data_IF_150981460121
#
_entry.id   IF_150981460121
#
_cell.length_a   1.000
_cell.length_b   1.000
_cell.length_c   1.000
_cell.angle_alpha   90.00
_cell.angle_beta   90.00
_cell.angle_gamma   90.00
#
_symmetry.space_group_name_H-M   'P 1'
#
loop_
_entity.id
_entity.type
_entity.pdbx_description
1 polymer ?
#
# COMPACT_ATOMS: atom_id res chain seq x y z
N UNK A 1 -15.58 -4.49 26.92
CA UNK A 1 -15.19 -5.13 26.07
C UNK A 1 -16.07 -4.43 25.10
N UNK A 2 -14.94 -4.32 23.86
CA UNK A 2 -15.93 -3.74 22.28
C UNK A 2 -16.17 -4.84 21.79
N UNK A 3 -17.71 -4.54 21.21
CA UNK A 3 -18.27 -5.81 20.44
C UNK A 3 -17.70 -5.85 19.13
N UNK A 4 -17.97 -6.98 18.71
CA UNK A 4 -17.27 -7.53 17.65
C UNK A 4 -17.69 -6.93 16.15
N UNK A 5 -18.70 -6.96 16.46
CA UNK A 5 -19.81 -6.21 15.04
C UNK A 5 -18.54 -4.76 14.87
N UNK A 6 -18.29 -4.43 16.38
CA UNK A 6 -17.74 -2.59 15.69
C UNK A 6 -15.95 -3.10 15.78
N UNK A 7 -15.44 -4.21 15.53
CA UNK A 7 -13.94 -4.40 15.50
C UNK A 7 -14.15 -4.87 13.80
N UNK A 8 -15.15 -5.61 13.33
CA UNK A 8 -15.64 -5.79 11.86
C UNK A 8 -15.64 -4.31 10.97
N UNK A 9 -16.52 -3.11 11.65
CA UNK A 9 -16.83 -2.28 11.21
C UNK A 9 -15.47 -1.42 11.12
N UNK A 10 -14.67 -1.34 11.94
CA UNK A 10 -13.41 -0.57 11.96
C UNK A 10 -12.85 -1.55 10.48
N UNK A 11 -12.65 -2.63 10.84
CA UNK A 11 -11.74 -3.40 9.48
C UNK A 11 -12.11 -2.83 8.43
N UNK A 12 -13.52 -2.84 7.94
CA UNK A 12 -14.05 -2.28 7.09
C UNK A 12 -13.65 -0.76 6.37
N UNK A 13 -13.71 -0.24 7.41
CA UNK A 13 -12.90 1.76 7.24
C UNK A 13 -11.48 1.55 7.06
N UNK A 14 -10.82 0.81 7.54
CA UNK A 14 -9.25 0.48 7.42
C UNK A 14 -8.87 0.26 6.14
N UNK A 15 -9.67 -1.39 5.36
CA UNK A 15 -9.46 -1.77 4.09
C UNK A 15 -9.89 -0.66 3.28
N UNK A 16 -10.92 -0.18 3.00
CA UNK A 16 -11.47 1.15 2.30
C UNK A 16 -10.00 1.80 2.20
N UNK A 17 -9.89 2.49 3.31
CA UNK A 17 -8.38 3.70 3.40
C UNK A 17 -7.25 2.98 2.79
N UNK A 18 -7.26 1.61 3.07
CA UNK A 18 -6.08 1.29 2.20
C UNK A 18 -6.26 0.78 0.39
N UNK A 19 -7.22 0.69 0.12
CA UNK A 19 -7.88 0.46 -1.10
C UNK A 19 -8.05 1.68 -1.92
N UNK A 20 -8.16 2.88 -1.20
CA UNK A 20 -8.27 4.66 -1.54
C UNK A 20 -7.10 4.81 -1.82
N UNK A 21 -5.78 4.39 -0.75
CA UNK A 21 -4.39 5.22 -0.96
C UNK A 21 -3.88 4.32 -1.70
N UNK A 22 -3.87 3.04 -2.37
CA UNK A 22 -3.25 3.01 -3.25
C UNK A 22 -3.69 3.17 -4.68
N UNK A 23 -5.81 3.36 -4.98
CA UNK A 23 -5.83 3.13 -6.25
C UNK A 23 -5.48 4.93 -6.60
N UNK A 24 -5.93 5.72 -5.21
CA UNK A 24 -5.48 7.49 -5.78
C UNK A 24 -3.86 7.17 -6.47
N UNK A 25 -2.94 6.55 -5.17
CA UNK A 25 -1.78 6.85 -6.18
C UNK A 25 -1.06 6.03 -7.40
N UNK A 26 -2.05 4.79 -7.22
CA UNK A 26 -1.33 4.01 -8.42
C UNK A 26 -2.07 4.59 -9.85
N UNK A 27 -3.18 5.51 -9.85
CA UNK A 27 -4.11 6.38 -10.85
C UNK A 27 -3.48 7.44 -10.77
N UNK A 28 -2.90 8.22 -9.71
CA UNK A 28 -1.93 9.87 -10.08
C UNK A 28 -0.42 9.67 -10.69
N UNK A 29 -0.15 7.95 -10.55
CA UNK A 29 0.91 8.00 -11.50
C UNK A 29 0.82 7.52 -13.10
N UNK A 30 -0.10 6.38 -13.05
CA UNK A 30 -0.36 6.45 -14.32
C UNK A 30 -0.62 7.39 -15.32
N UNK A 31 -1.89 8.28 -14.58
CA UNK A 31 -2.32 9.50 -15.26
C UNK A 31 -0.91 10.60 -15.12
N UNK A 32 0.14 10.62 -14.69
CA UNK A 32 1.14 11.86 -14.54
C UNK A 32 1.82 11.72 -16.31
N UNK A 33 1.59 11.54 -17.49
CA UNK A 33 2.06 11.24 -18.31
C UNK A 33 3.40 11.20 -18.32
N UNK A 34 4.06 10.00 -17.67
CA UNK A 34 5.41 9.51 -17.03
C UNK A 34 6.47 10.37 -15.99
N UNK A 35 5.40 11.51 -15.40
CA UNK A 35 6.23 12.82 -14.19
C UNK A 35 6.37 12.23 -13.07
N UNK A 36 5.72 10.56 -12.70
CA UNK A 36 6.55 10.03 -11.39
C UNK A 36 7.49 9.17 -11.61
N UNK A 37 8.05 8.47 -13.44
CA UNK A 37 8.90 7.82 -13.83
C UNK A 37 10.41 8.90 -13.71
N UNK A 38 9.54 10.14 -14.72
CA UNK A 38 11.05 10.91 -14.58
C UNK A 38 11.48 12.28 -13.60
N UNK A 39 10.64 12.05 -12.80
CA UNK A 39 11.07 12.48 -10.69
C UNK A 39 11.82 11.59 -10.67
N UNK A 40 11.34 10.31 -10.06
CA UNK A 40 12.16 9.47 -8.84
C UNK A 40 13.15 8.79 -10.01
N UNK A 41 13.32 8.78 -11.15
CA UNK A 41 14.56 8.36 -12.11
C UNK A 41 16.01 8.99 -11.61
N UNK A 42 15.53 10.68 -11.64
CA UNK A 42 16.49 11.42 -11.70
C UNK A 42 16.76 11.49 -9.88
N UNK A 43 15.49 11.00 -9.39
CA UNK A 43 16.31 10.93 -7.71
C UNK A 43 17.25 10.13 -7.47
N UNK A 44 17.06 8.85 -7.97
CA UNK A 44 17.94 7.49 -7.95
C UNK A 44 19.32 8.04 -8.16
N UNK A 45 19.54 8.55 -9.51
CA UNK A 45 20.78 9.23 -10.28
C UNK A 45 21.68 9.93 -9.09
N UNK A 46 21.34 10.30 -7.83
CA UNK A 46 22.11 11.52 -7.37
C UNK A 46 23.30 10.78 -6.13
N UNK A 47 23.60 11.81 -5.75
CA UNK A 47 24.67 11.33 -4.60
C UNK A 47 24.16 10.50 -3.32
N UNK A 48 23.97 9.06 -3.98
CA UNK A 48 23.16 8.29 -2.86
C UNK A 48 24.09 7.57 -2.07
N UNK A 49 24.31 6.98 -0.82
CA UNK A 49 24.55 5.97 0.22
C UNK A 49 24.61 4.49 -0.53
N UNK A 50 23.47 4.52 -1.43
CA UNK A 50 23.25 2.92 -1.97
C UNK A 50 22.64 2.91 -3.52
N UNK A 51 23.69 3.06 -4.24
CA UNK A 51 23.73 2.66 -6.05
C UNK A 51 22.85 1.56 -6.44
N UNK A 52 21.63 1.43 -6.76
CA UNK A 52 21.35 0.50 -7.13
C UNK A 52 21.31 0.43 -8.97
N UNK A 53 21.24 -0.62 -8.98
CA UNK A 53 21.48 -1.25 -11.15
C UNK A 53 20.56 -0.02 -11.55
N UNK A 54 20.59 0.78 -12.45
CA UNK A 54 19.50 1.76 -13.06
C UNK A 54 18.43 0.57 -13.73
N UNK A 55 19.10 -0.36 -14.24
CA UNK A 55 17.63 -1.39 -14.76
C UNK A 55 16.67 -1.59 -13.49
N UNK A 56 16.87 -2.32 -12.43
CA UNK A 56 16.38 -2.20 -11.24
C UNK A 56 15.36 -1.30 -10.97
N UNK A 57 16.13 -0.25 -10.78
CA UNK A 57 15.09 1.00 -10.68
C UNK A 57 13.87 1.55 -11.23
N UNK A 58 14.31 1.10 -13.18
CA UNK A 58 13.61 1.58 -13.88
C UNK A 58 12.43 0.65 -14.17
N UNK A 59 12.66 -0.56 -13.74
CA UNK A 59 11.85 -1.28 -13.59
C UNK A 59 10.83 -1.58 -12.73
N UNK A 60 11.19 -1.53 -11.31
CA UNK A 60 10.38 -0.95 -10.24
C UNK A 60 9.63 0.36 -10.05
N UNK A 61 10.12 1.23 -11.13
CA UNK A 61 9.25 2.61 -11.12
C UNK A 61 7.81 2.35 -12.04
N UNK A 62 8.71 2.08 -13.12
CA UNK A 62 7.81 1.20 -13.75
C UNK A 62 6.44 0.11 -13.80
N UNK A 63 6.84 -0.69 -12.77
CA UNK A 63 5.78 -1.37 -12.21
C UNK A 63 4.86 -1.03 -10.98
N UNK A 64 5.47 -0.03 -9.90
CA UNK A 64 5.17 1.01 -9.02
C UNK A 64 3.43 0.94 -9.36
N UNK A 65 2.88 1.08 -10.49
CA UNK A 65 1.70 2.07 -10.42
C UNK A 65 0.74 1.03 -10.70
N UNK A 66 1.34 -0.10 -11.47
CA UNK A 66 0.58 -1.26 -11.34
C UNK A 66 -0.32 -2.06 -10.51
N UNK A 67 1.46 -2.30 -9.76
CA UNK A 67 0.86 -3.00 -8.03
C UNK A 67 0.13 -2.64 -7.43
N UNK A 68 -0.23 -1.00 -7.44
CA UNK A 68 -0.70 -0.35 -6.63
C UNK A 68 -2.45 -0.33 -7.11
N UNK A 69 -2.60 -0.34 -8.30
CA UNK A 69 -3.87 -0.23 -8.58
C UNK A 69 -4.55 -1.97 -8.36
N UNK A 70 -3.60 -2.95 -8.64
CA UNK A 70 -4.03 -4.17 -8.43
C UNK A 70 -3.63 -4.92 -7.05
N UNK A 71 -3.24 -4.54 -6.26
CA UNK A 71 -3.46 -4.70 -5.12
C UNK A 71 -4.35 -3.76 -4.14
N UNK A 72 -4.70 -2.77 -4.67
CA UNK A 72 -5.84 -2.46 -4.31
C UNK A 72 -7.22 -2.68 -4.87
N UNK A 73 -7.52 -3.13 -6.37
CA UNK A 73 -8.28 -4.56 -6.52
C UNK A 73 -8.34 -5.50 -5.62
N UNK A 74 -6.92 -6.51 -5.23
CA UNK A 74 -7.11 -7.43 -4.70
C UNK A 74 -7.92 -6.76 -3.35
N UNK A 75 -7.38 -6.14 -2.73
CA UNK A 75 -8.22 -5.91 -1.17
C UNK A 75 -9.54 -5.62 -1.08
N UNK A 76 -9.83 -5.52 -2.53
CA UNK A 76 -11.65 -5.75 -2.36
C UNK A 76 -12.18 -7.15 -2.51
N UNK A 77 -11.25 -8.01 -2.33
CA UNK A 77 -11.55 -9.49 -2.36
C UNK A 77 -11.55 -9.69 -0.42
N UNK A 78 -12.84 -10.41 -0.02
CA UNK A 78 -12.96 -10.75 0.92
C UNK A 78 -12.59 -12.31 1.35
N UNK A 79 -12.50 -13.02 -0.11
CA UNK A 79 -11.68 -14.32 -0.05
C UNK A 79 -10.17 -14.37 -0.02
N UNK A 80 -9.75 -13.42 -0.59
CA UNK A 80 -8.17 -13.43 -0.65
C UNK A 80 -8.05 -11.67 0.49
N UNK A 81 -8.36 -11.34 1.02
CA UNK A 81 -8.17 -9.97 2.17
C UNK A 81 -6.57 -10.73 2.88
N UNK A 82 -6.20 -11.83 3.54
CA UNK A 82 -5.14 -12.39 3.85
C UNK A 82 -3.86 -12.02 2.89
N UNK A 83 -4.48 -12.68 1.22
CA UNK A 83 -3.06 -12.56 0.79
C UNK A 83 -2.98 -11.15 0.17
N UNK A 84 -4.14 -10.36 0.20
CA UNK A 84 -4.11 -8.91 -0.11
C UNK A 84 -3.44 -7.68 0.86
N UNK A 85 -3.02 -8.43 2.56
CA UNK A 85 -2.85 -7.60 3.55
C UNK A 85 -1.44 -8.20 3.54
N UNK A 86 -0.80 -9.23 3.14
CA UNK A 86 1.02 -10.08 3.01
C UNK A 86 1.26 -8.89 1.81
N UNK A 87 0.53 -8.40 0.84
CA UNK A 87 1.22 -8.19 -0.41
C UNK A 87 0.94 -6.30 -0.18
N UNK A 88 0.44 -6.32 0.57
CA UNK A 88 0.22 -4.73 1.23
C UNK A 88 1.54 -4.27 2.02
N UNK A 89 2.18 -5.73 2.89
CA UNK A 89 3.17 -5.27 3.90
C UNK A 89 4.50 -5.32 3.06
N UNK A 90 4.38 -6.74 2.17
CA UNK A 90 5.65 -6.42 0.87
C UNK A 90 6.04 -5.30 0.02
N UNK A 91 5.03 -4.42 -0.40
CA UNK A 91 4.91 -3.65 -1.00
C UNK A 91 4.86 -2.05 -0.23
N UNK A 92 4.82 -2.12 0.94
CA UNK A 92 4.91 -1.04 2.09
C UNK A 92 6.09 -0.70 2.36
N UNK A 93 6.95 -2.28 2.64
CA UNK A 93 8.33 -2.28 2.95
C UNK A 93 9.21 -2.11 2.04
N UNK A 94 8.67 -2.33 0.44
CA UNK A 94 10.01 -1.84 -0.68
C UNK A 94 9.74 -0.68 -1.07
N UNK A 95 8.13 0.15 -0.79
CA UNK A 95 8.64 1.70 -0.46
C UNK A 95 9.38 1.86 0.31
N UNK A 96 9.34 1.81 1.79
CA UNK A 96 10.07 2.01 3.04
C UNK A 96 11.61 1.93 2.87
N UNK A 97 11.92 0.92 2.12
CA UNK A 97 13.26 0.68 1.49
C UNK A 97 13.60 1.43 0.12
N UNK A 98 13.15 2.21 -0.56
CA UNK A 98 13.13 3.36 -1.83
C UNK A 98 13.05 3.98 -1.00
N UNK A 99 12.77 4.92 0.18
CA UNK A 99 12.48 6.06 0.54
C UNK A 99 14.05 6.38 1.45
N UNK A 100 14.45 4.88 2.44
CA UNK A 100 15.56 5.00 2.93
C UNK A 100 16.34 4.88 1.87
N UNK A 101 16.67 4.70 0.82
CA UNK A 101 17.89 4.51 -0.61
C UNK A 101 17.84 6.09 -0.68
N UNK A 102 16.88 6.91 -0.86
CA UNK A 102 16.65 8.26 -1.55
C UNK A 102 16.85 9.25 -0.28
N UNK A 103 17.25 8.97 1.18
CA UNK A 103 17.38 9.31 2.41
C UNK A 103 16.66 10.22 2.81
N UNK A 104 15.33 10.02 2.42
CA UNK A 104 13.77 10.59 2.89
C UNK A 104 13.36 10.30 3.96
N UNK A 105 14.01 10.49 5.40
CA UNK A 105 13.90 10.30 6.40
C UNK A 105 12.53 10.42 7.18
N UNK A 106 11.88 11.70 6.60
CA UNK A 106 10.58 11.81 6.85
C UNK A 106 9.50 10.60 6.37
N UNK A 107 9.34 10.42 4.93
CA UNK A 107 8.89 9.18 4.49
C UNK A 107 8.75 8.24 4.96
N UNK A 108 10.42 7.81 5.20
CA UNK A 108 10.44 6.30 5.94
C UNK A 108 9.82 6.38 7.27
N UNK A 109 9.51 7.21 8.11
CA UNK A 109 8.51 7.11 9.42
C UNK A 109 7.53 7.80 8.92
N UNK A 110 7.12 8.17 7.65
CA UNK A 110 5.61 7.57 7.59
C UNK A 110 4.83 6.84 7.27
N UNK A 111 6.05 5.61 6.37
CA UNK A 111 5.54 4.55 6.31
C UNK A 111 5.14 3.36 6.99
N UNK A 112 5.61 3.80 8.07
CA UNK A 112 5.05 2.81 9.49
C UNK A 112 3.64 3.28 9.87
N UNK A 113 3.00 4.21 9.25
CA UNK A 113 1.64 4.60 9.72
C UNK A 113 1.16 3.35 8.57
N UNK A 114 1.46 3.47 7.62
CA UNK A 114 0.72 2.51 6.36
C UNK A 114 1.54 1.01 7.26
N UNK A 115 2.43 0.63 7.48
CA UNK A 115 2.25 -0.93 8.13
C UNK A 115 1.67 -1.14 8.88
N UNK A 116 1.38 0.17 10.29
CA UNK A 116 0.27 -0.29 11.11
C UNK A 116 -0.89 -0.25 10.75
N UNK A 117 -1.86 0.63 9.52
CA UNK A 117 -2.66 0.02 8.77
C UNK A 117 -3.12 -1.11 8.23
N UNK A 118 -2.33 -1.91 7.60
CA UNK A 118 -1.69 -2.86 7.11
C UNK A 118 -2.12 -4.23 8.35
N UNK A 119 -1.31 -3.74 9.61
CA UNK A 119 -1.61 -4.56 11.20
C UNK A 119 -2.98 -4.41 11.62
N UNK A 120 -3.72 -3.20 11.52
CA UNK A 120 -5.36 -3.29 11.93
C UNK A 120 -6.00 -4.24 10.98
N UNK A 121 -5.67 -3.87 9.61
CA UNK A 121 -6.32 -4.68 8.69
C UNK A 121 -6.18 -6.44 8.59
N UNK A 122 -5.03 -6.93 9.26
CA UNK A 122 -4.76 -8.48 9.66
C UNK A 122 -5.34 -8.36 10.90
N UNK A 123 -5.75 -7.87 11.73
CA UNK A 123 -5.83 -8.06 13.07
C UNK A 123 -7.64 -8.18 13.55
N UNK A 124 -8.16 -7.06 12.79
CA UNK A 124 -9.25 -7.19 12.95
C UNK A 124 -10.00 -8.04 11.82
N UNK A 125 -11.15 -8.40 12.91
CA UNK A 125 -12.27 -9.51 12.36
C UNK A 125 -13.09 -8.96 10.91
N UNK A 126 -13.42 -9.91 9.88
CA UNK A 126 -13.55 -8.88 8.60
C UNK A 126 -15.43 -9.58 8.65
N UNK A 127 -16.54 -9.07 7.85
CA UNK A 127 -17.88 -8.96 7.72
C UNK A 127 -17.21 -9.94 6.37
N UNK A 128 -18.52 -11.18 6.27
CA UNK A 128 -18.52 -12.08 5.62
C UNK A 128 -18.85 -11.45 4.08
N UNK A 129 -19.51 -10.08 4.08
CA UNK A 129 -19.84 -9.87 2.23
C UNK A 129 -19.29 -7.83 2.77
N UNK A 130 -18.99 -7.29 2.17
CA UNK A 130 -19.22 -5.58 2.22
C UNK A 130 -20.33 -4.83 2.11
N UNK A 131 -21.54 -5.31 1.52
CA UNK A 131 -22.64 -4.24 1.32
C UNK A 131 -23.94 -4.97 2.34
N UNK A 132 -23.34 -6.34 3.30
CA UNK A 132 -24.37 -6.59 4.34
C UNK A 132 -23.38 -6.65 5.50
N UNK A 133 -23.95 -6.39 6.63
CA UNK A 133 -23.66 -6.46 8.09
C UNK A 133 -23.91 -7.76 8.21
N UNK A 134 -22.80 -8.88 9.17
CA UNK A 134 -23.09 -9.77 9.67
C UNK A 134 -24.04 -9.37 11.11
N UNK A 135 -24.90 -10.17 11.32
CA UNK A 135 -25.89 -10.25 12.37
C UNK A 135 -24.89 -10.63 13.78
N UNK A 136 -25.31 -9.68 14.42
CA UNK A 136 -24.52 -10.16 16.45
C UNK A 136 -25.55 -11.75 16.20
N UNK A 137 -24.52 -12.80 16.32
CA UNK A 137 -24.75 -14.17 17.11
C UNK A 137 -24.16 -13.86 18.74
#
# INVERSE_FOLDING_TARGET
MIPELKLKDAERIVRITMILILVTAGTSKLFSQGGFFEYYSQLFQGDLRINLAPFLVNLYLKATPFIEVFLGLALLSNKYKIFAVYGWFVFMLSLLFGHYILQEWSSVNQMLDYIFLGLLCFILPNHSSWFSRDNAN
#
